data_IF_312278280271
#
_entry.id   IF_312278280271
#
_cell.length_a   1.000
_cell.length_b   1.000
_cell.length_c   1.000
_cell.angle_alpha   90.00
_cell.angle_beta   90.00
_cell.angle_gamma   90.00
#
_symmetry.space_group_name_H-M   'P 1'
#
loop_
_entity.id
_entity.type
_entity.pdbx_description
1 polymer ?
#
# COMPACT_ATOMS: atom_id res chain seq x y z
N UNK A 1 20.73 20.33 1.41
CA UNK A 1 19.59 19.94 1.45
C UNK A 1 18.96 19.44 2.59
N UNK A 2 18.47 19.62 3.78
CA UNK A 2 17.69 19.25 4.74
C UNK A 2 16.55 18.50 4.14
N UNK A 3 16.22 17.21 4.89
CA UNK A 3 15.30 16.73 5.06
C UNK A 3 14.10 17.24 4.62
N UNK A 4 13.62 18.15 5.36
CA UNK A 4 12.16 18.63 5.22
C UNK A 4 12.40 20.21 3.92
N UNK A 5 13.37 19.80 2.84
CA UNK A 5 13.46 21.09 1.76
C UNK A 5 13.17 19.85 0.69
N UNK A 6 13.16 18.50 0.48
CA UNK A 6 12.58 17.48 -0.65
C UNK A 6 11.27 17.47 0.09
N UNK A 7 10.31 17.22 -1.42
CA UNK A 7 8.91 17.52 -1.77
C UNK A 7 8.51 16.48 -1.35
N UNK A 8 7.58 15.90 -0.81
CA UNK A 8 6.27 14.83 -0.93
C UNK A 8 6.41 14.43 -2.71
N UNK A 9 6.50 12.92 -2.75
CA UNK A 9 6.46 12.45 -4.23
C UNK A 9 4.67 12.76 -4.88
N UNK A 10 4.65 13.20 -5.97
CA UNK A 10 3.48 13.52 -6.63
C UNK A 10 3.06 11.74 -6.58
N UNK A 11 1.51 11.52 -7.29
CA UNK A 11 1.22 10.51 -8.27
C UNK A 11 1.97 9.74 -9.13
N UNK A 12 2.49 10.81 -10.04
CA UNK A 12 3.08 10.45 -11.04
C UNK A 12 4.58 10.25 -11.17
N UNK A 13 5.07 10.03 -9.88
CA UNK A 13 6.81 9.69 -9.69
C UNK A 13 6.94 8.67 -8.66
N UNK A 14 5.70 8.17 -8.47
CA UNK A 14 5.80 6.30 -7.91
C UNK A 14 5.10 5.73 -8.90
N UNK A 15 5.55 4.66 -8.52
CA UNK A 15 4.75 3.54 -9.53
C UNK A 15 4.88 2.33 -7.91
N UNK A 16 3.80 1.69 -8.04
CA UNK A 16 3.18 1.20 -6.66
C UNK A 16 2.86 -0.19 -7.41
N UNK A 17 3.66 -1.62 -6.55
CA UNK A 17 3.01 -2.83 -6.97
C UNK A 17 2.70 -3.60 -5.37
N UNK A 18 1.64 -4.49 -5.81
CA UNK A 18 1.22 -5.12 -4.29
C UNK A 18 1.48 -6.88 -4.82
N UNK A 19 2.07 -7.09 -3.75
CA UNK A 19 2.21 -9.07 -3.61
C UNK A 19 1.19 -9.44 -2.48
N UNK A 20 0.26 -10.23 -2.57
CA UNK A 20 0.08 -11.00 -1.98
C UNK A 20 0.33 -12.47 -1.60
N UNK A 21 0.21 -13.03 -0.43
CA UNK A 21 0.34 -14.63 -0.10
C UNK A 21 -0.39 -14.70 0.83
N UNK A 22 -0.82 -15.97 0.60
CA UNK A 22 -1.48 -16.88 1.83
C UNK A 22 -0.74 -16.63 3.07
N UNK A 23 -1.96 -16.51 4.09
CA UNK A 23 -1.43 -16.82 5.66
C UNK A 23 -3.24 -16.81 6.61
N UNK A 24 -2.52 -18.11 7.04
CA UNK A 24 -3.96 -18.84 7.12
C UNK A 24 -5.54 -18.55 7.33
N UNK A 25 -5.42 -18.40 5.53
CA UNK A 25 -6.81 -18.13 5.17
C UNK A 25 -7.10 -16.49 5.19
N UNK A 26 -6.19 -15.73 6.27
CA UNK A 26 -6.21 -14.74 5.30
C UNK A 26 -4.87 -13.84 4.11
N UNK A 27 -4.79 -12.84 3.70
CA UNK A 27 -3.21 -12.37 3.29
C UNK A 27 -2.50 -11.70 3.71
N UNK A 28 -1.04 -11.92 3.33
CA UNK A 28 -0.58 -10.59 4.10
C UNK A 28 0.62 -10.80 3.08
N UNK A 29 1.12 -9.53 2.38
CA UNK A 29 1.27 -9.27 1.35
C UNK A 29 2.68 -7.62 1.39
N UNK A 30 3.01 -7.51 0.49
CA UNK A 30 3.82 -6.29 0.40
C UNK A 30 3.67 -5.23 -1.02
N UNK A 31 3.22 -3.96 -0.62
CA UNK A 31 3.19 -3.39 -1.26
C UNK A 31 4.94 -2.29 -1.10
N UNK A 32 4.91 -2.64 -2.61
CA UNK A 32 6.19 -1.44 -2.92
C UNK A 32 6.01 -0.19 -3.80
N UNK A 33 6.93 0.90 -3.44
CA UNK A 33 6.76 2.27 -4.06
C UNK A 33 8.51 2.02 -4.59
N UNK A 34 8.06 2.50 -5.94
CA UNK A 34 9.44 3.26 -6.60
C UNK A 34 8.88 4.41 -7.02
N UNK A 35 10.64 4.88 -6.33
CA UNK A 35 10.48 6.45 -7.45
C UNK A 35 10.93 6.64 -8.71
N UNK A 36 9.59 6.65 -10.03
CA UNK A 36 10.19 6.92 -11.48
C UNK A 36 10.58 8.04 -11.65
N UNK A 37 10.21 9.16 -11.06
CA UNK A 37 10.41 10.71 -11.51
C UNK A 37 11.86 10.72 -11.33
N UNK A 38 12.65 11.74 -11.99
CA UNK A 38 14.17 12.55 -11.76
C UNK A 38 14.03 13.04 -10.82
N UNK A 39 13.58 13.26 -9.68
CA UNK A 39 14.04 13.74 -8.27
C UNK A 39 14.30 13.15 -7.63
N UNK A 40 14.88 13.83 -5.85
CA UNK A 40 14.68 12.91 -4.94
C UNK A 40 13.02 13.31 -4.35
N UNK A 41 12.10 12.50 -3.81
CA UNK A 41 11.14 12.67 -2.94
C UNK A 41 11.08 12.03 -1.46
N UNK A 42 10.20 12.86 -0.90
CA UNK A 42 9.29 12.17 0.49
C UNK A 42 8.22 10.86 0.64
N UNK A 43 8.25 10.06 0.81
CA UNK A 43 6.81 9.31 0.59
C UNK A 43 6.40 9.50 2.19
N UNK A 44 5.50 10.04 2.54
CA UNK A 44 5.18 10.22 4.31
C UNK A 44 3.91 9.08 4.65
N UNK A 45 4.03 8.57 5.61
CA UNK A 45 2.82 8.14 6.18
C UNK A 45 2.91 6.35 6.88
N UNK A 46 1.73 5.72 6.63
CA UNK A 46 1.82 4.57 6.57
C UNK A 46 0.67 4.80 5.06
N UNK A 47 0.53 3.50 4.25
CA UNK A 47 -0.17 3.52 3.10
C UNK A 47 -1.26 3.11 3.28
N UNK A 48 -2.70 3.98 2.87
CA UNK A 48 -4.04 3.25 2.75
C UNK A 48 -3.86 2.32 1.47
N UNK A 49 -5.04 1.07 1.66
CA UNK A 49 -4.95 0.35 0.91
C UNK A 49 -6.27 0.02 0.46
N UNK A 50 -7.01 -0.13 -0.26
CA UNK A 50 -8.07 -0.36 -0.90
C UNK A 50 -8.81 -1.50 -2.35
N UNK A 51 -8.33 -2.31 -1.80
CA UNK A 51 -8.69 -3.70 -3.41
C UNK A 51 -9.81 -2.82 -4.18
N UNK A 52 -9.90 -2.86 -5.50
CA UNK A 52 -10.79 -2.93 -6.76
C UNK A 52 -11.24 -4.23 -6.56
N UNK A 53 -12.88 -3.82 -7.09
CA UNK A 53 -13.49 -4.88 -7.28
C UNK A 53 -13.03 -5.48 -9.00
N UNK A 54 -13.67 -6.76 -9.05
CA UNK A 54 -13.87 -6.85 -10.88
C UNK A 54 -14.14 -6.17 -12.04
N UNK A 55 -15.07 -4.82 -10.98
CA UNK A 55 -16.22 -4.54 -11.40
C UNK A 55 -15.80 -3.03 -11.70
N UNK A 56 -14.60 -2.94 -11.37
CA UNK A 56 -13.59 -1.81 -10.98
C UNK A 56 -13.57 -0.39 -10.10
N UNK A 57 -14.36 -1.28 -9.06
CA UNK A 57 -15.44 -0.20 -7.93
C UNK A 57 -14.48 -0.33 -6.83
N UNK A 58 -14.27 0.53 -5.89
CA UNK A 58 -13.44 0.23 -4.63
C UNK A 58 -14.07 -0.37 -3.50
N UNK A 59 -13.70 -1.74 -3.03
CA UNK A 59 -14.48 -2.83 -2.44
C UNK A 59 -14.34 -2.06 -0.51
N UNK A 60 -15.69 -1.71 -0.08
CA UNK A 60 -15.52 -1.47 1.54
C UNK A 60 -15.03 -1.96 2.48
N UNK A 61 -13.80 -1.71 2.12
CA UNK A 61 -12.75 -3.19 3.39
C UNK A 61 -12.40 -2.39 4.56
N UNK A 62 -12.36 -2.69 5.61
CA UNK A 62 -12.56 -1.68 6.79
C UNK A 62 -10.92 -1.21 6.81
N UNK A 63 -10.04 -0.04 6.33
CA UNK A 63 -8.21 -0.12 6.71
C UNK A 63 -8.57 0.52 8.37
N UNK A 64 -7.95 -0.20 8.87
CA UNK A 64 -7.22 -0.14 10.25
C UNK A 64 -6.11 0.27 10.10
N UNK A 65 -5.52 1.53 10.53
CA UNK A 65 -4.64 2.20 10.31
C UNK A 65 -4.15 2.79 11.94
N UNK A 66 -3.07 1.73 12.72
CA UNK A 66 -2.41 1.87 13.72
C UNK A 66 -2.11 3.20 13.97
N UNK A 67 -2.12 4.44 15.08
CA UNK A 67 -1.60 5.44 15.26
C UNK A 67 -0.03 5.11 16.07
N UNK A 68 0.68 4.50 15.85
CA UNK A 68 2.31 4.37 16.02
C UNK A 68 3.19 5.49 15.84
N UNK A 69 3.40 6.16 16.88
CA UNK A 69 4.89 6.94 16.77
C UNK A 69 6.11 6.85 15.70
N UNK A 70 5.97 7.75 14.61
CA UNK A 70 7.53 6.95 13.86
C UNK A 70 8.04 8.32 13.98
N UNK A 71 9.43 8.59 13.66
CA UNK A 71 9.92 9.57 13.05
C UNK A 71 11.36 9.45 12.86
N UNK A 72 11.87 9.89 11.74
CA UNK A 72 11.16 10.80 10.69
C UNK A 72 9.84 9.96 10.25
N UNK A 73 8.47 10.40 10.11
CA UNK A 73 6.99 9.73 9.99
C UNK A 73 7.46 9.15 8.17
N UNK A 74 8.17 9.39 7.59
CA UNK A 74 8.68 9.48 5.76
C UNK A 74 10.28 8.61 5.29
N UNK A 75 10.22 8.08 4.28
CA UNK A 75 11.18 7.92 3.50
C UNK A 75 11.57 8.56 2.69
N UNK A 76 12.75 8.68 2.46
CA UNK A 76 13.38 9.47 1.07
C UNK A 76 14.13 8.85 0.06
N UNK A 77 13.20 8.45 -0.88
CA UNK A 77 13.60 7.86 -2.50
C UNK A 77 14.72 9.18 -3.39
N UNK A 78 15.43 8.03 -3.75
CA UNK A 78 16.09 8.88 -4.84
C UNK A 78 15.46 7.99 -6.36
N UNK A 79 16.32 8.81 -7.40
CA UNK A 79 15.35 7.69 -8.63
C UNK A 79 15.36 6.42 -8.42
N UNK A 80 14.60 5.41 -9.26
CA UNK A 80 15.01 4.62 -8.91
C UNK A 80 15.02 3.60 -7.33
N UNK A 81 14.94 4.46 -6.28
CA UNK A 81 14.74 3.85 -4.99
C UNK A 81 13.12 3.49 -5.09
N UNK A 82 13.24 2.41 -3.76
CA UNK A 82 12.56 1.61 -3.35
C UNK A 82 11.55 1.82 -1.76
N UNK A 83 10.99 1.98 -1.87
CA UNK A 83 10.47 1.18 -0.22
C UNK A 83 8.92 0.37 -0.20
N UNK A 84 9.07 -0.49 1.02
CA UNK A 84 8.15 -1.28 0.80
C UNK A 84 6.86 -1.25 2.48
N UNK A 85 6.16 -1.56 2.15
CA UNK A 85 5.38 -1.64 3.34
C UNK A 85 4.86 -3.34 3.48
N UNK A 86 5.14 -3.82 4.55
CA UNK A 86 3.27 -4.91 5.07
C UNK A 86 2.35 -4.44 4.93
N UNK A 87 1.35 -5.49 4.07
CA UNK A 87 0.04 -4.92 4.31
C UNK A 87 -0.64 -6.69 4.83
N UNK A 88 -1.96 -6.19 5.63
CA UNK A 88 -2.83 -7.72 5.99
C UNK A 88 -3.86 -7.15 5.87
N UNK A 89 -4.48 -8.45 5.35
CA UNK A 89 -5.89 -8.38 4.76
C UNK A 89 -6.82 -9.97 5.32
N UNK A 90 -7.47 -10.04 7.00
CA UNK A 90 -7.53 -11.23 7.61
C UNK A 90 -8.87 -11.91 7.05
N UNK A 91 -10.01 -11.21 5.84
CA UNK A 91 -10.76 -11.87 5.68
C UNK A 91 -11.58 -10.80 4.92
N UNK A 92 -12.38 -12.01 4.09
CA UNK A 92 -13.41 -10.99 3.00
C UNK A 92 -14.81 -11.96 2.53
N UNK A 93 -15.86 -11.18 2.87
CA UNK A 93 -17.42 -11.96 2.53
C UNK A 93 -18.40 -11.17 1.24
N UNK A 94 -17.24 -9.92 0.73
CA UNK A 94 -17.87 -9.09 -0.01
C UNK A 94 -17.74 -9.37 -1.42
N UNK A 95 -18.07 -8.72 -2.53
CA UNK A 95 -17.54 -8.82 -3.88
C UNK A 95 -15.91 -9.13 -4.29
N UNK A 96 -15.91 -10.08 -5.46
CA UNK A 96 -14.71 -10.52 -5.89
C UNK A 96 -13.69 -9.31 -5.74
N UNK A 97 -12.75 -9.60 -5.21
CA UNK A 97 -11.47 -8.48 -5.98
C UNK A 97 -11.31 -8.47 -7.01
N UNK A 98 -10.49 -7.37 -7.57
CA UNK A 98 -9.98 -7.67 -8.88
C UNK A 98 -8.22 -7.42 -9.01
N UNK A 99 -7.80 -7.41 -9.86
CA UNK A 99 -5.71 -7.50 -9.84
C UNK A 99 -5.34 -5.93 -9.62
N UNK A 100 -6.20 -5.03 -9.53
CA UNK A 100 -6.00 -3.70 -8.73
C UNK A 100 -6.06 -3.98 -7.05
N UNK A 101 -5.08 -2.45 -6.90
CA UNK A 101 -5.73 -2.02 -5.72
C UNK A 101 -5.78 -0.12 -5.74
N UNK A 102 -6.17 0.61 -4.77
CA UNK A 102 -6.00 2.39 -4.61
C UNK A 102 -5.25 2.02 -3.21
N UNK A 103 -4.02 2.98 -3.88
CA UNK A 103 -3.14 3.47 -2.70
C UNK A 103 -3.23 4.74 -2.43
N UNK A 104 -3.33 4.78 -1.00
CA UNK A 104 -3.48 6.11 -0.78
C UNK A 104 -1.91 6.81 0.25
N UNK A 105 -1.31 7.70 0.45
CA UNK A 105 -0.81 8.62 1.20
C UNK A 105 -1.34 10.16 1.02
N UNK A 106 -0.22 11.14 1.46
CA UNK A 106 -0.59 12.54 1.37
C UNK A 106 -1.10 12.79 -0.38
N UNK A 107 -0.84 11.48 -1.31
CA UNK A 107 -1.28 11.07 -2.86
C UNK A 107 -2.04 10.33 -2.68
N UNK A 108 -2.52 9.89 -4.03
CA UNK A 108 -3.47 8.61 -4.41
C UNK A 108 -2.60 8.21 -6.08
N UNK A 109 -2.62 6.67 -5.83
CA UNK A 109 -2.64 5.81 -6.88
C UNK A 109 -2.87 4.53 -7.00
N UNK A 110 -2.89 4.10 -8.24
CA UNK A 110 -3.36 2.81 -8.46
C UNK A 110 -2.31 1.52 -8.40
N UNK A 111 -2.17 0.71 -8.19
CA UNK A 111 -1.13 -0.59 -7.99
C UNK A 111 -1.32 -1.91 -8.59
N UNK A 112 -1.12 -2.29 -9.56
CA UNK A 112 -0.94 -3.83 -9.68
C UNK A 112 -0.99 -4.86 -8.74
N UNK A 113 -1.45 -5.69 -8.50
CA UNK A 113 -1.55 -6.78 -7.87
C UNK A 113 -1.63 -8.22 -8.22
N UNK A 114 -0.87 -8.81 -7.36
CA UNK A 114 -0.20 -9.96 -7.69
C UNK A 114 -0.73 -10.81 -6.32
N UNK A 115 -0.63 -12.62 -6.64
CA UNK A 115 -0.71 -13.61 -5.72
C UNK A 115 -2.10 -13.74 -5.77
N UNK A 116 -3.06 -14.51 -5.11
CA UNK A 116 -4.37 -14.56 -4.16
C UNK A 116 -4.83 -12.96 -4.36
N UNK A 117 -6.16 -12.62 -4.96
CA UNK A 117 -6.46 -11.80 -5.23
C UNK A 117 -7.63 -10.62 -3.71
N UNK A 118 -7.88 -11.89 -2.81
CA UNK A 118 -8.63 -12.03 -1.66
C UNK A 118 -8.38 -13.13 -0.81
N UNK A 119 -8.87 -12.59 0.41
CA UNK A 119 -9.17 -13.89 1.31
C UNK A 119 -9.89 -15.23 1.17
N UNK A 120 -9.49 -16.19 2.39
CA UNK A 120 -10.59 -16.93 1.87
C UNK A 120 -11.96 -16.41 2.62
N UNK A 121 -13.38 -17.01 2.10
CA UNK A 121 -14.53 -16.63 2.41
C UNK A 121 -14.66 -16.60 4.12
N UNK A 122 -14.63 -15.85 4.90
CA UNK A 122 -15.10 -16.26 6.22
C UNK A 122 -15.96 -15.14 6.64
N UNK A 123 -16.87 -15.57 7.48
CA UNK A 123 -18.01 -14.32 7.80
C UNK A 123 -17.25 -13.45 8.56
N UNK A 124 -17.53 -11.87 8.46
CA UNK A 124 -17.06 -10.81 9.06
C UNK A 124 -15.87 -10.42 7.86
N UNK A 125 -16.31 -9.51 7.28
CA UNK A 125 -15.37 -8.26 6.50
C UNK A 125 -14.30 -7.91 7.98
N UNK A 126 -12.31 -8.35 7.87
CA UNK A 126 -11.36 -8.26 8.18
C UNK A 126 -10.98 -7.02 8.37
N UNK A 127 -9.78 -6.36 8.81
CA UNK A 127 -9.54 -5.36 8.50
C UNK A 127 -8.49 -5.31 7.51
N UNK A 128 -8.02 -4.90 6.49
CA UNK A 128 -7.03 -4.43 5.93
C UNK A 128 -6.12 -3.59 7.03
N UNK A 129 -4.28 -3.50 6.92
CA UNK A 129 -3.96 -3.18 7.93
C UNK A 129 -2.61 -2.98 7.40
N UNK A 130 -1.73 -1.98 7.29
CA UNK A 130 -0.40 -1.51 7.12
C UNK A 130 1.06 -1.23 7.90
N UNK A 131 1.98 -1.74 8.00
CA UNK A 131 3.33 -0.84 8.12
C UNK A 131 3.61 0.40 7.97
N UNK A 132 4.62 1.14 8.19
CA UNK A 132 4.94 1.89 7.65
C UNK A 132 5.99 1.72 6.51
N UNK A 133 5.91 2.80 5.86
CA UNK A 133 7.00 2.81 4.55
C UNK A 133 8.47 2.20 5.14
N UNK A 134 9.11 1.24 4.74
CA UNK A 134 10.61 1.04 4.83
C UNK A 134 11.24 1.17 3.94
N UNK A 135 12.76 2.19 3.94
CA UNK A 135 13.60 1.36 2.32
C UNK A 135 13.60 0.00 2.43
N UNK A 136 13.63 -0.24 1.30
CA UNK A 136 14.25 -1.55 0.80
C UNK A 136 15.48 -1.43 -0.11
N UNK A 137 16.61 -1.79 0.01
CA UNK A 137 17.92 -2.14 -0.65
C UNK A 137 17.74 -3.06 -1.96
#
# INVERSE_FOLDING_TARGET
MTPDEIPEAAPDELAFSLSWEDDDGGLRGELTAVNVGDRLVRLTGKPGVTPIGTDGVPLDTLTAVTLEMRSPGYVVLAPGARATATVWWGAWDGPPAGDSARITWEGEAEAGVTGPLQPERREGATNLSSSWFARAD
#
